data_IF_966237616410
#
_entry.id   IF_966237616410
#
_cell.length_a   1.000
_cell.length_b   1.000
_cell.length_c   1.000
_cell.angle_alpha   90.00
_cell.angle_beta   90.00
_cell.angle_gamma   90.00
#
_symmetry.space_group_name_H-M   'P 1'
#
loop_
_entity.id
_entity.type
_entity.pdbx_description
1 polymer ?
#
# COMPACT_ATOMS: atom_id res chain seq x y z
N UNK A 1 5.83 16.58 -3.28
CA UNK A 1 6.00 15.20 -4.08
C UNK A 1 5.26 14.86 -4.96
N UNK A 2 5.26 14.73 -6.31
CA UNK A 2 4.19 14.31 -7.12
C UNK A 2 3.99 12.91 -7.31
N UNK A 3 3.21 12.43 -7.37
CA UNK A 3 2.07 10.83 -7.65
C UNK A 3 1.89 10.82 -8.60
N UNK A 4 1.40 11.76 -9.50
CA UNK A 4 0.68 11.07 -10.35
C UNK A 4 0.69 9.79 -11.75
N UNK A 5 1.95 9.54 -11.18
CA UNK A 5 2.24 7.66 -12.23
C UNK A 5 2.44 6.65 -10.99
N UNK A 6 1.38 6.82 -10.16
CA UNK A 6 1.41 5.50 -9.34
C UNK A 6 -0.07 4.84 -9.72
N UNK A 7 -0.81 5.09 -10.29
CA UNK A 7 -1.94 4.98 -10.90
C UNK A 7 -1.76 4.79 -12.82
N UNK A 8 -2.13 3.54 -12.69
CA UNK A 8 -2.27 2.76 -14.14
C UNK A 8 -3.46 3.03 -15.37
N UNK A 9 -3.32 3.49 -15.83
CA UNK A 9 -4.68 3.85 -16.81
C UNK A 9 -5.08 2.94 -17.61
N UNK A 10 -5.92 2.07 -17.43
CA UNK A 10 -6.28 0.91 -18.73
C UNK A 10 -7.23 0.89 -19.87
N UNK A 11 -7.64 0.71 -20.90
CA UNK A 11 -8.88 0.68 -21.29
C UNK A 11 -9.57 -0.65 -21.12
N UNK A 12 -11.12 -0.32 -20.13
CA UNK A 12 -11.93 -1.61 -19.36
C UNK A 12 -11.55 -3.12 -20.52
N UNK A 13 -11.72 -4.32 -20.13
CA UNK A 13 -12.03 -5.07 -20.97
C UNK A 13 -13.53 -4.98 -21.08
N UNK A 14 -14.08 -6.12 -22.54
CA UNK A 14 -15.17 -6.01 -22.74
C UNK A 14 -16.45 -5.90 -21.75
N UNK A 15 -16.18 -6.75 -20.99
CA UNK A 15 -17.72 -6.93 -19.75
C UNK A 15 -17.43 -5.62 -18.82
N UNK A 16 -16.67 -4.57 -18.65
CA UNK A 16 -16.87 -3.69 -17.66
C UNK A 16 -16.55 -2.21 -18.29
N UNK A 17 -16.45 -2.77 -20.00
CA UNK A 17 -17.08 -0.91 -20.53
C UNK A 17 -17.83 -0.25 -20.14
N UNK A 18 -17.83 0.95 -19.84
CA UNK A 18 -18.79 2.28 -19.28
C UNK A 18 -18.59 1.70 -17.82
N UNK A 19 -17.98 0.86 -16.98
CA UNK A 19 -18.09 0.75 -15.55
C UNK A 19 -17.02 1.51 -14.87
N UNK A 20 -16.82 2.51 -15.27
CA UNK A 20 -15.66 3.00 -14.57
C UNK A 20 -15.94 4.68 -14.38
N UNK A 21 -16.22 5.32 -13.11
CA UNK A 21 -15.69 6.70 -13.90
C UNK A 21 -14.23 7.24 -14.90
N UNK A 22 -14.79 7.92 -15.79
CA UNK A 22 -13.93 7.75 -16.57
C UNK A 22 -14.02 6.67 -18.14
N UNK A 23 -13.52 7.15 -19.22
CA UNK A 23 -13.10 6.07 -20.26
C UNK A 23 -12.41 4.65 -19.73
N UNK A 24 -11.61 5.23 -19.06
CA UNK A 24 -10.45 3.98 -18.70
C UNK A 24 -10.45 3.72 -17.10
N UNK A 25 -10.21 2.45 -16.64
CA UNK A 25 -9.69 1.66 -15.31
C UNK A 25 -9.16 2.52 -14.87
N UNK A 26 -8.69 2.84 -13.52
CA UNK A 26 -7.64 3.23 -12.77
C UNK A 26 -6.90 2.35 -11.88
N UNK A 27 -6.00 1.67 -12.38
CA UNK A 27 -5.32 0.75 -11.28
C UNK A 27 -4.30 1.24 -10.54
N UNK A 28 -4.94 1.63 -9.30
CA UNK A 28 -3.46 1.25 -8.30
C UNK A 28 -3.14 -0.37 -7.38
N UNK A 29 -2.38 -0.61 -8.47
CA UNK A 29 -1.94 -1.80 -8.51
C UNK A 29 -1.06 -1.88 -6.81
N UNK A 30 -0.83 -2.80 -5.96
CA UNK A 30 -0.54 -3.48 -4.60
C UNK A 30 0.93 -2.87 -4.63
N UNK A 31 1.77 -3.00 -5.55
CA UNK A 31 3.59 -1.99 -5.57
C UNK A 31 2.98 -1.24 -5.20
N UNK A 32 2.28 -0.67 -5.97
CA UNK A 32 2.25 0.79 -6.18
C UNK A 32 2.15 1.83 -4.74
N UNK A 33 0.58 1.03 -4.13
CA UNK A 33 0.34 1.07 -2.81
C UNK A 33 1.40 0.54 -1.47
N UNK A 34 2.15 -0.29 -1.59
CA UNK A 34 3.26 -0.14 -0.85
C UNK A 34 4.20 0.78 -0.86
N UNK A 35 4.32 1.39 -2.73
CA UNK A 35 5.31 2.39 -2.33
C UNK A 35 4.82 3.44 -1.91
N UNK A 36 3.71 4.38 -2.11
CA UNK A 36 2.56 4.97 -1.50
C UNK A 36 2.82 4.96 -0.04
N UNK A 37 3.19 4.02 0.67
CA UNK A 37 2.84 4.08 2.35
C UNK A 37 4.44 3.99 2.72
N UNK A 38 4.99 3.39 1.75
CA UNK A 38 6.75 3.10 2.54
C UNK A 38 7.22 4.70 2.55
N UNK A 39 6.66 5.99 1.66
CA UNK A 39 7.06 7.23 1.04
C UNK A 39 6.07 7.87 2.28
N UNK A 40 4.99 7.38 2.78
CA UNK A 40 4.27 7.88 3.81
C UNK A 40 4.77 7.92 5.06
N UNK A 41 5.59 6.99 5.48
CA UNK A 41 6.46 6.30 6.75
C UNK A 41 7.42 7.18 6.53
N UNK A 42 8.37 7.46 5.53
CA UNK A 42 9.47 8.14 5.77
C UNK A 42 9.20 9.66 5.95
N UNK A 43 8.18 9.94 5.75
CA UNK A 43 7.17 11.24 6.32
C UNK A 43 6.94 11.58 7.45
N UNK A 44 6.10 10.62 8.01
CA UNK A 44 5.74 10.77 9.18
C UNK A 44 5.92 10.00 10.00
N UNK A 45 7.19 8.88 10.39
CA UNK A 45 8.06 8.10 11.30
C UNK A 45 9.48 8.82 11.30
N UNK A 46 9.91 8.25 12.55
CA UNK A 46 10.89 8.47 13.12
C UNK A 46 12.08 7.56 12.36
N UNK A 47 12.18 7.43 10.81
CA UNK A 47 13.00 6.23 10.35
C UNK A 47 13.47 6.42 9.19
N UNK A 48 14.81 6.14 8.95
CA UNK A 48 15.64 6.51 7.77
C UNK A 48 15.81 5.49 6.60
N UNK A 49 14.97 4.05 6.82
CA UNK A 49 14.89 2.80 6.57
C UNK A 49 13.73 2.24 6.51
N UNK A 50 13.27 2.02 5.30
CA UNK A 50 12.20 0.73 4.84
C UNK A 50 12.14 -0.09 4.36
N UNK A 51 11.47 -1.01 4.48
CA UNK A 51 11.57 -2.05 3.28
C UNK A 51 10.49 -2.66 2.88
N UNK A 52 10.65 -3.08 1.51
CA UNK A 52 9.13 -3.18 0.79
C UNK A 52 9.67 -4.77 0.16
N UNK A 53 8.41 -5.81 0.48
CA UNK A 53 8.19 -6.91 0.50
C UNK A 53 7.66 -7.37 -0.54
N UNK A 54 7.55 -7.17 -1.73
CA UNK A 54 6.63 -7.20 -3.21
C UNK A 54 6.81 -8.86 -3.23
N UNK A 55 5.99 -9.56 -3.97
CA UNK A 55 5.60 -10.92 -4.21
C UNK A 55 6.26 -10.61 -5.60
N UNK A 56 6.42 -11.85 -6.55
CA UNK A 56 6.69 -11.69 -7.47
C UNK A 56 6.07 -11.24 -8.90
N UNK A 57 4.56 -11.46 -8.69
CA UNK A 57 3.48 -10.83 -9.61
C UNK A 57 3.21 -9.51 -9.68
N UNK A 58 3.61 -8.52 -7.93
CA UNK A 58 3.40 -7.37 -8.20
C UNK A 58 4.70 -6.61 -9.05
N UNK A 59 5.97 -7.37 -8.64
CA UNK A 59 6.87 -6.63 -9.84
C UNK A 59 6.49 -6.91 -11.19
N UNK A 60 5.66 -7.84 -11.73
CA UNK A 60 4.96 -7.63 -13.08
C UNK A 60 4.52 -6.18 -12.87
N UNK A 61 3.40 -6.20 -12.63
CA UNK A 61 2.43 -5.17 -12.34
C UNK A 61 2.55 -3.91 -12.33
N UNK A 62 3.86 -3.80 -11.67
CA UNK A 62 4.03 -2.02 -10.96
C UNK A 62 5.78 -2.13 -11.28
N UNK A 63 6.24 -0.79 -11.98
CA UNK A 63 7.97 -0.88 -12.20
C UNK A 63 8.57 -0.34 -10.55
N UNK A 64 8.67 -0.73 -10.20
CA UNK A 64 9.32 -0.12 -8.44
C UNK A 64 10.70 0.60 -8.85
N UNK A 65 11.34 -0.22 -9.61
CA UNK A 65 12.72 0.98 -10.31
C UNK A 65 12.42 2.05 -10.58
N UNK A 66 12.24 2.41 -12.01
CA UNK A 66 11.82 3.22 -12.37
C UNK A 66 11.12 4.42 -11.62
N UNK A 67 10.03 3.86 -11.06
CA UNK A 67 9.44 4.69 -10.07
C UNK A 67 9.73 5.56 -8.95
N UNK A 68 10.38 4.79 -8.51
CA UNK A 68 11.56 5.37 -7.45
C UNK A 68 13.09 6.06 -7.59
N UNK A 69 13.25 6.02 -8.86
CA UNK A 69 14.03 6.84 -9.71
C UNK A 69 13.74 7.83 -10.03
N UNK A 70 12.30 8.50 -10.75
CA UNK A 70 11.74 9.54 -11.04
C UNK A 70 11.47 9.97 -9.58
N UNK A 71 11.66 9.81 -8.46
CA UNK A 71 11.34 10.55 -7.22
C UNK A 71 13.06 10.68 -6.83
N UNK A 72 13.83 10.86 -7.39
CA UNK A 72 14.95 11.17 -6.90
C UNK A 72 15.86 10.21 -6.00
N UNK A 73 15.42 8.93 -5.98
CA UNK A 73 16.00 7.81 -5.19
C UNK A 73 16.89 7.21 -6.71
N UNK A 74 18.17 6.86 -6.11
CA UNK A 74 19.29 5.92 -6.44
C UNK A 74 19.22 4.79 -6.00
N UNK A 75 19.64 3.47 -7.04
CA UNK A 75 19.73 2.08 -6.58
C UNK A 75 21.10 1.88 -6.09
N UNK A 76 21.45 2.01 -5.01
CA UNK A 76 22.82 1.89 -5.16
C UNK A 76 23.38 0.73 -4.01
N UNK A 77 22.05 -0.47 -4.53
CA UNK A 77 22.90 -1.67 -4.57
C UNK A 77 21.94 -3.12 -5.19
N UNK A 78 22.07 -3.94 -5.52
CA UNK A 78 21.25 -5.19 -6.18
C UNK A 78 21.09 -5.98 -5.09
N UNK A 79 19.78 -6.76 -4.89
CA UNK A 79 19.97 -7.68 -4.12
C UNK A 79 18.57 -8.83 -4.69
N UNK A 80 19.14 -10.04 -5.00
CA UNK A 80 18.49 -11.01 -5.60
C UNK A 80 18.93 -11.19 -7.41
N UNK A 81 17.89 -11.64 -8.39
CA UNK A 81 18.08 -11.80 -9.12
C UNK A 81 17.05 -11.02 -9.90
N UNK A 82 15.77 -10.13 -9.12
CA UNK A 82 15.21 -9.20 -10.11
C UNK A 82 15.72 -8.12 -10.41
N UNK A 83 15.42 -7.26 -11.53
CA UNK A 83 15.84 -5.84 -11.88
C UNK A 83 15.60 -4.85 -10.66
N UNK A 84 14.48 -5.29 -10.61
CA UNK A 84 13.67 -4.06 -9.26
C UNK A 84 14.51 -4.41 -7.83
N UNK A 85 15.14 -5.82 -7.35
CA UNK A 85 15.57 -6.21 -6.47
C UNK A 85 16.75 -5.42 -5.97
N UNK A 86 16.53 -4.36 -4.98
CA UNK A 86 18.05 -3.21 -4.42
C UNK A 86 17.31 -2.76 -3.24
N UNK A 87 18.78 -1.84 -2.73
CA UNK A 87 18.71 -0.63 -2.02
C UNK A 87 18.69 0.52 -2.58
N UNK A 88 17.80 1.36 -2.32
CA UNK A 88 17.24 2.59 -3.38
C UNK A 88 17.49 3.89 -1.92
N UNK A 89 18.60 4.70 -2.50
CA UNK A 89 18.72 6.06 -1.55
C UNK A 89 18.69 7.11 -2.26
N UNK A 90 18.04 8.13 -1.24
CA UNK A 90 17.69 9.61 -2.14
C UNK A 90 18.84 10.51 -1.40
N UNK A 91 18.53 11.74 -2.08
CA UNK A 91 19.69 12.64 -1.48
C UNK A 91 19.59 13.42 -0.02
N UNK A 92 18.51 13.42 0.43
CA UNK A 92 18.41 13.11 2.09
C UNK A 92 19.26 12.07 2.70
N UNK A 93 19.51 10.82 1.99
CA UNK A 93 19.70 9.31 3.01
C UNK A 93 18.75 8.71 3.66
N UNK A 94 17.67 8.94 3.00
CA UNK A 94 16.36 7.98 3.31
C UNK A 94 16.57 6.87 1.85
N UNK A 95 16.17 5.56 2.74
CA UNK A 95 16.15 4.44 2.30
C UNK A 95 15.58 3.60 1.76
N UNK A 96 15.38 2.72 0.67
CA UNK A 96 13.94 1.92 0.88
C UNK A 96 14.95 0.47 -0.07
N UNK A 97 14.50 -0.62 0.58
CA UNK A 97 14.99 -1.48 0.76
C UNK A 97 13.56 -2.34 -0.16
N UNK A 98 14.17 -2.68 -1.37
CA UNK A 98 12.92 -3.58 -2.33
C UNK A 98 13.60 -5.13 -2.27
N UNK A 99 13.04 -5.79 -1.84
CA UNK A 99 13.48 -7.24 -1.63
C UNK A 99 11.97 -8.51 -2.02
N UNK A 100 12.03 -9.53 -2.65
CA UNK A 100 10.82 -10.44 -2.36
C UNK A 100 11.59 -11.17 -1.40
N UNK A 101 10.66 -10.76 -0.36
CA UNK A 101 10.78 -11.91 0.94
C UNK A 101 9.88 -12.26 2.02
N UNK A 102 8.92 -13.34 2.19
CA UNK A 102 7.52 -13.55 2.32
C UNK A 102 7.47 -13.93 4.12
N UNK A 103 6.21 -13.62 4.58
CA UNK A 103 6.23 -13.61 5.90
C UNK A 103 6.67 -12.51 7.22
N UNK A 104 7.19 -11.38 6.46
CA UNK A 104 7.86 -9.95 7.30
C UNK A 104 6.86 -9.01 7.02
N UNK A 105 5.26 -9.15 6.34
CA UNK A 105 4.53 -7.93 6.12
C UNK A 105 5.16 -7.15 4.62
N UNK A 106 4.38 -7.30 3.46
CA UNK A 106 4.85 -5.97 2.39
C UNK A 106 5.66 -4.79 2.33
N UNK A 107 5.47 -4.22 3.65
CA UNK A 107 6.09 -2.93 4.05
C UNK A 107 6.91 -2.87 5.69
N UNK A 108 7.68 -2.92 5.59
CA UNK A 108 8.32 -2.75 7.09
C UNK A 108 9.12 -2.04 7.42
N UNK A 109 8.84 -1.06 8.26
CA UNK A 109 9.58 -0.13 9.56
C UNK A 109 9.84 -0.37 10.61
N UNK A 110 11.48 0.08 10.69
CA UNK A 110 11.86 0.40 12.11
C UNK A 110 12.14 1.42 12.78
N UNK A 111 11.36 1.58 13.72
CA UNK A 111 11.13 3.37 14.33
C UNK A 111 11.57 3.32 15.90
N UNK A 112 12.55 3.29 16.20
CA UNK A 112 12.78 3.65 17.65
C UNK A 112 13.14 2.05 18.10
N UNK A 113 11.90 1.32 19.28
CA UNK A 113 12.28 0.42 19.39
C UNK A 113 11.04 -0.72 19.17
N UNK A 114 10.53 0.14 18.37
CA UNK A 114 8.81 -0.87 17.81
C UNK A 114 9.21 -0.92 16.21
N UNK A 115 8.56 -2.24 15.48
CA UNK A 115 8.65 -2.17 14.00
C UNK A 115 6.77 -2.10 13.52
N UNK A 116 7.03 -1.56 12.80
CA UNK A 116 5.59 -0.89 12.32
C UNK A 116 5.38 -2.26 10.76
N UNK A 117 4.86 -3.26 10.72
CA UNK A 117 4.15 -4.15 9.43
C UNK A 117 3.10 -3.69 8.67
N UNK A 118 3.46 -3.49 7.40
CA UNK A 118 2.43 -2.97 6.81
C UNK A 118 1.51 -4.59 5.95
N UNK A 119 0.08 -4.84 5.84
CA UNK A 119 0.01 -5.62 4.82
C UNK A 119 -1.01 -4.73 3.94
N UNK A 120 -0.29 -5.22 2.56
CA UNK A 120 -1.12 -4.11 1.33
C UNK A 120 -1.92 -4.48 0.47
N UNK A 121 -2.85 -4.06 -0.16
CA UNK A 121 -3.79 -4.24 -1.13
C UNK A 121 -4.17 -3.83 -2.53
N UNK A 122 -3.95 -3.91 -3.62
CA UNK A 122 -4.02 -3.01 -4.57
C UNK A 122 -6.15 -2.99 -5.12
N UNK A 123 -5.98 -2.26 -6.15
CA UNK A 123 -7.25 -2.25 -7.03
C UNK A 123 -7.67 -1.27 -7.80
N UNK A 124 -8.91 -1.05 -8.50
CA UNK A 124 -9.45 -0.44 -9.63
C UNK A 124 -10.44 0.76 -8.65
N UNK A 125 -9.04 1.49 -8.58
CA UNK A 125 -9.84 2.84 -7.66
C UNK A 125 -11.14 3.61 -8.14
N UNK A 126 -11.54 3.65 -9.44
CA UNK A 126 -12.61 4.35 -10.03
C UNK A 126 -13.71 3.72 -10.82
N UNK A 127 -13.91 2.66 -10.17
CA UNK A 127 -14.76 1.56 -10.75
C UNK A 127 -15.88 1.43 -9.92
N UNK A 128 -17.12 1.26 -11.12
CA UNK A 128 -18.68 1.05 -10.70
C UNK A 128 -18.93 -0.34 -10.79
N UNK A 129 -17.93 -0.97 -11.34
CA UNK A 129 -18.26 -2.73 -11.55
C UNK A 129 -18.52 -3.13 -10.18
N UNK A 130 -19.44 -3.73 -9.68
CA UNK A 130 -20.37 -4.39 -9.01
C UNK A 130 -19.11 -5.56 -8.39
N UNK A 131 -18.29 -6.57 -9.16
CA UNK A 131 -17.35 -7.25 -8.66
C UNK A 131 -15.78 -6.93 -8.20
N UNK A 132 -15.53 -5.35 -8.78
CA UNK A 132 -14.49 -4.53 -8.53
C UNK A 132 -14.44 -4.26 -7.24
N UNK A 133 -15.78 -3.23 -7.06
CA UNK A 133 -16.23 -2.85 -6.01
C UNK A 133 -15.93 -4.26 -4.86
N UNK A 134 -16.38 -5.02 -4.83
CA UNK A 134 -16.56 -6.20 -3.73
C UNK A 134 -14.96 -6.76 -3.82
N UNK A 135 -14.67 -6.84 -5.05
CA UNK A 135 -12.72 -7.48 -4.28
C UNK A 135 -12.18 -6.40 -3.84
N UNK A 136 -12.40 -4.97 -3.78
CA UNK A 136 -11.65 -3.79 -2.80
C UNK A 136 -12.27 -4.05 -1.27
N UNK A 137 -13.39 -4.11 -1.35
CA UNK A 137 -14.23 -4.30 0.04
C UNK A 137 -13.43 -6.28 0.86
N UNK A 138 -13.25 -6.62 -0.33
CA UNK A 138 -12.49 -8.55 0.31
C UNK A 138 -10.99 -7.97 0.56
N UNK A 139 -10.36 -7.30 -0.04
CA UNK A 139 -9.35 -7.21 0.22
C UNK A 139 -8.83 -6.49 1.59
N UNK A 140 -9.40 -5.65 1.90
CA UNK A 140 -9.61 -4.97 3.41
C UNK A 140 -9.72 -6.02 4.26
N UNK A 141 -10.68 -6.56 4.15
CA UNK A 141 -11.22 -7.98 4.56
C UNK A 141 -10.18 -9.02 5.22
N UNK A 142 -9.34 -9.27 3.48
CA UNK A 142 -8.00 -10.28 3.67
C UNK A 142 -6.95 -9.48 4.41
N UNK A 143 -6.62 -8.56 3.96
CA UNK A 143 -5.33 -7.92 4.96
C UNK A 143 -5.69 -7.98 6.51
N UNK A 144 -6.86 -7.43 6.48
CA UNK A 144 -7.14 -7.58 8.23
C UNK A 144 -7.18 -9.09 8.64
N UNK A 145 -7.44 -9.76 8.28
CA UNK A 145 -7.45 -11.04 8.24
C UNK A 145 -6.37 -11.49 8.85
N UNK A 146 -5.82 -11.39 7.63
CA UNK A 146 -4.10 -11.97 7.87
C UNK A 146 -3.14 -11.47 8.65
N UNK A 147 -3.36 -10.17 9.23
CA UNK A 147 -2.66 -9.25 10.68
C UNK A 147 -3.52 -10.19 11.50
N UNK A 148 -4.75 -10.51 11.59
CA UNK A 148 -4.89 -10.95 12.82
C UNK A 148 -4.53 -12.46 13.25
N UNK A 149 -3.87 -13.09 12.29
CA UNK A 149 -3.72 -14.32 12.55
C UNK A 149 -1.66 -14.37 12.38
N UNK A 150 -1.45 -13.31 12.13
CA UNK A 150 0.29 -13.13 12.69
C UNK A 150 0.58 -12.26 13.61
N UNK A 151 1.27 -12.90 15.01
CA UNK A 151 1.88 -12.58 16.24
C UNK A 151 2.85 -11.35 15.39
N UNK A 152 2.02 -9.82 15.75
CA UNK A 152 3.05 -9.05 15.68
C UNK A 152 3.81 -8.16 17.05
N UNK A 153 4.72 -8.20 17.07
CA UNK A 153 5.74 -7.21 18.33
C UNK A 153 5.72 -5.87 18.36
N UNK A 154 4.81 -5.13 17.27
CA UNK A 154 5.19 -3.56 16.84
C UNK A 154 3.06 -3.38 16.44
N UNK A 155 3.32 -2.33 15.69
CA UNK A 155 2.06 -1.54 14.98
C UNK A 155 1.88 -2.48 13.67
N UNK A 156 0.45 -3.20 13.73
CA UNK A 156 -0.15 -3.47 12.22
C UNK A 156 -0.92 -2.52 11.35
N UNK A 157 -0.36 -2.60 10.32
CA UNK A 157 -1.66 -1.58 9.55
C UNK A 157 -1.56 -2.20 8.31
N UNK A 158 -3.26 -2.36 8.24
CA UNK A 158 -4.19 -3.14 6.78
C UNK A 158 -4.17 -1.27 5.81
N UNK A 159 -3.21 -1.43 4.50
CA UNK A 159 -3.48 -0.47 3.91
C UNK A 159 -4.23 -1.01 2.38
N UNK A 160 -4.62 -0.56 2.01
CA UNK A 160 -5.72 -0.60 0.50
C UNK A 160 -6.12 0.86 0.01
N UNK A 161 -6.40 0.94 -1.36
CA UNK A 161 -7.24 1.85 -1.80
C UNK A 161 -7.97 2.86 -1.07
N UNK A 162 -7.48 3.71 -1.37
CA UNK A 162 -8.78 4.89 -1.27
C UNK A 162 -10.32 5.00 -2.24
N UNK A 163 -11.01 4.76 -1.66
CA UNK A 163 -12.35 5.15 -2.70
C UNK A 163 -13.38 5.20 -1.31
N UNK A 164 -14.72 5.69 -1.61
CA UNK A 164 -15.76 6.01 -0.67
C UNK A 164 -16.22 4.92 -0.09
N UNK A 165 -16.30 3.68 -0.89
CA UNK A 165 -16.64 2.69 -0.13
C UNK A 165 -15.49 2.11 0.79
N UNK A 166 -14.35 1.99 0.51
CA UNK A 166 -13.19 1.23 1.41
C UNK A 166 -13.32 2.09 2.00
N UNK A 167 -13.41 3.51 2.37
CA UNK A 167 -13.41 4.57 3.37
C UNK A 167 -14.64 3.80 4.23
N UNK A 168 -16.07 3.62 3.98
CA UNK A 168 -16.78 3.66 4.73
C UNK A 168 -16.68 1.92 5.48
N UNK A 169 -16.15 1.11 4.75
CA UNK A 169 -16.15 -0.19 5.70
C UNK A 169 -14.55 0.29 6.39
N UNK A 170 -13.40 0.86 6.25
CA UNK A 170 -12.69 0.64 7.39
C UNK A 170 -12.99 1.72 8.46
N UNK A 171 -14.23 2.77 8.33
CA UNK A 171 -14.75 3.43 9.59
C UNK A 171 -15.58 2.50 10.45
N UNK A 172 -15.98 1.14 10.12
CA UNK A 172 -16.64 0.32 10.45
C UNK A 172 -16.01 -0.93 11.23
N UNK A 173 -15.08 -1.11 10.30
CA UNK A 173 -13.96 -1.70 11.02
C UNK A 173 -12.92 -1.67 12.25
N UNK A 174 -12.43 -0.30 11.49
CA UNK A 174 -11.32 0.50 12.63
C UNK A 174 -11.83 0.05 14.48
N UNK A 175 -12.86 -0.03 15.48
CA UNK A 175 -12.79 -0.08 16.57
C UNK A 175 -12.51 -1.52 16.99
N UNK A 176 -13.13 -2.55 15.78
CA UNK A 176 -12.81 -4.05 15.84
C UNK A 176 -11.09 -4.07 15.70
N UNK A 177 -10.52 -3.63 14.48
CA UNK A 177 -9.59 -3.57 13.87
C UNK A 177 -8.62 -3.00 15.13
N UNK A 178 -8.42 -1.81 15.87
CA UNK A 178 -7.98 -1.10 17.42
C UNK A 178 -7.61 -2.13 18.37
N UNK A 179 -9.31 -2.89 18.59
CA UNK A 179 -9.06 -3.78 19.76
C UNK A 179 -8.05 -5.61 19.49
N UNK A 180 -7.54 -5.16 18.23
CA UNK A 180 -6.73 -6.31 18.16
C UNK A 180 -5.55 -5.63 17.72
N UNK A 181 -5.23 -4.38 18.02
CA UNK A 181 -3.72 -3.76 17.86
C UNK A 181 -3.68 -2.99 16.44
N UNK A 182 -4.68 -3.46 15.59
CA UNK A 182 -4.45 -2.97 14.08
C UNK A 182 -4.90 -1.90 13.47
N UNK A 183 -4.44 -1.26 12.83
CA UNK A 183 -4.52 0.05 12.21
C UNK A 183 -4.91 -0.31 10.70
N UNK A 184 -5.39 0.91 9.93
CA UNK A 184 -6.13 0.90 9.02
C UNK A 184 -5.66 2.28 7.91
N UNK A 185 -5.49 2.00 7.00
CA UNK A 185 -4.47 2.99 6.11
C UNK A 185 -5.19 3.04 4.94
N UNK A 186 -5.48 4.36 4.55
CA UNK A 186 -6.35 4.29 2.70
C UNK A 186 -5.26 5.29 1.39
N UNK A 187 -4.99 4.46 0.95
CA UNK A 187 -3.55 5.52 -0.10
C UNK A 187 -4.89 5.45 -0.98
N UNK A 188 -4.36 7.27 -1.65
CA UNK A 188 -5.39 7.76 -2.93
C UNK A 188 -4.47 7.61 -3.80
N UNK A 189 -5.13 7.83 -5.19
CA UNK A 189 -4.26 8.40 -6.55
C UNK A 189 -3.49 8.50 -6.57
N UNK A 190 -2.78 9.99 -5.52
CA UNK A 190 -1.99 10.74 -5.81
C UNK A 190 -0.90 10.44 -4.53
N UNK A 191 -0.95 9.26 -3.98
CA UNK A 191 -0.12 8.66 -3.06
C UNK A 191 0.12 9.69 -1.66
N UNK A 192 -1.05 10.26 -1.60
CA UNK A 192 -1.98 10.52 0.19
C UNK A 192 -2.15 9.18 0.89
N UNK A 193 -2.08 9.31 2.13
CA UNK A 193 -2.02 8.30 2.81
C UNK A 193 -3.12 8.71 3.90
N UNK A 194 -4.22 8.04 4.24
CA UNK A 194 -5.30 8.62 4.82
C UNK A 194 -5.50 7.52 6.44
N UNK A 195 -4.85 7.93 7.11
CA UNK A 195 -5.40 7.14 8.48
C UNK A 195 -6.76 6.63 9.23
N UNK A 196 -6.77 5.53 9.44
CA UNK A 196 -8.44 5.83 9.66
C UNK A 196 -8.90 5.76 11.20
N UNK A 197 -8.96 6.36 12.07
CA UNK A 197 -9.28 6.29 13.92
C UNK A 197 -10.22 6.48 13.87
N UNK A 198 -10.72 4.96 14.92
CA UNK A 198 -12.09 4.21 15.26
C UNK A 198 -12.76 5.80 16.06
N UNK A 199 -13.83 6.03 15.59
CA UNK A 199 -14.56 7.04 16.34
C UNK A 199 -14.70 6.94 17.86
N UNK A 200 -14.36 8.12 18.36
CA UNK A 200 -14.38 7.79 20.19
C UNK A 200 -16.16 7.83 20.26
N UNK A 201 -16.26 6.38 21.12
CA UNK A 201 -17.55 6.52 21.60
C UNK A 201 -17.40 7.89 22.29
N UNK A 202 -18.25 8.90 21.85
CA UNK A 202 -19.02 9.75 22.73
C UNK A 202 -19.90 9.05 24.48
N UNK A 203 -18.80 8.77 25.78
CA UNK A 203 -19.27 8.45 26.81
C UNK A 203 -20.30 8.81 27.06
#
# INVERSE_FOLDING_TARGET
MDFEDLVIALSPPPNRVGKSDGDQEHHLYEGAVMLAYAMHLLRTEDTRHIRVHPDGEHGKQFDFAAWLLRRGFIKVSTIGTTSYGGTYRNATGQEITVQPKSGLGDVVAEVCNHIISAECKGGIINTRHSGQVSRLYKGLCETVGMLMATPSQGRQVAVVPFTEGTLRLAKRLAPRCALAGIEIALVGSRGDVMDVRPEQEAR
#
